data_IF_992845431507
#
_entry.id   IF_992845431507
#
_cell.length_a   1.000
_cell.length_b   1.000
_cell.length_c   1.000
_cell.angle_alpha   90.00
_cell.angle_beta   90.00
_cell.angle_gamma   90.00
#
_symmetry.space_group_name_H-M   'P 1'
#
loop_
_entity.id
_entity.type
_entity.pdbx_description
1 polymer ?
#
# COMPACT_ATOMS: atom_id res chain seq x y z
N UNK A 1 19.11 28.33 -4.10
CA UNK A 1 18.83 27.79 -5.73
C UNK A 1 19.56 26.66 -6.02
N UNK A 2 18.78 25.17 -5.84
CA UNK A 2 20.02 24.25 -6.42
C UNK A 2 19.48 24.14 -7.75
N UNK A 3 20.72 24.68 -8.71
CA UNK A 3 20.44 24.69 -10.25
C UNK A 3 20.41 22.94 -10.06
N UNK A 4 19.29 22.41 -10.89
CA UNK A 4 18.90 21.30 -11.38
C UNK A 4 19.59 21.40 -12.35
N UNK A 5 20.68 20.37 -12.79
CA UNK A 5 21.18 20.48 -14.58
C UNK A 5 20.51 19.18 -14.64
N UNK A 6 19.68 19.44 -15.94
CA UNK A 6 19.49 18.53 -16.56
C UNK A 6 20.20 17.11 -17.01
N UNK A 7 20.05 16.16 -17.00
CA UNK A 7 20.94 14.64 -17.30
C UNK A 7 21.27 14.95 -18.42
N UNK A 8 22.30 14.99 -18.74
CA UNK A 8 23.20 14.71 -20.06
C UNK A 8 22.42 13.72 -21.05
N UNK A 9 21.64 14.34 -22.24
CA UNK A 9 21.04 13.28 -22.92
C UNK A 9 21.41 12.40 -23.67
N UNK A 10 22.84 12.29 -23.76
CA UNK A 10 23.92 10.71 -24.25
C UNK A 10 23.74 10.12 -22.61
N UNK A 11 24.14 10.35 -21.50
CA UNK A 11 23.31 9.44 -20.29
C UNK A 11 22.30 9.14 -20.21
N UNK A 12 21.22 9.52 -20.65
CA UNK A 12 19.54 9.27 -21.02
C UNK A 12 19.43 8.31 -21.56
N UNK A 13 19.76 8.19 -23.11
CA UNK A 13 19.51 7.29 -24.08
C UNK A 13 21.01 6.10 -23.82
N UNK A 14 21.97 6.10 -23.13
CA UNK A 14 22.53 5.33 -22.81
C UNK A 14 21.48 3.97 -21.62
N UNK A 15 20.73 4.71 -21.04
CA UNK A 15 20.02 3.75 -20.03
C UNK A 15 18.74 3.80 -20.67
N UNK A 16 18.18 4.55 -21.60
CA UNK A 16 16.95 4.10 -21.85
C UNK A 16 16.79 2.59 -22.53
N UNK A 17 16.92 1.85 -21.90
CA UNK A 17 16.58 0.09 -22.23
C UNK A 17 15.42 -0.07 -21.42
N UNK A 18 14.42 -1.12 -22.44
CA UNK A 18 13.70 -1.83 -21.51
C UNK A 18 14.22 -3.08 -21.05
N UNK A 19 14.01 -3.05 -19.32
CA UNK A 19 14.64 -3.58 -18.11
C UNK A 19 13.34 -4.52 -17.66
N UNK A 20 13.67 -6.03 -17.20
CA UNK A 20 12.64 -6.81 -16.12
C UNK A 20 12.18 -6.61 -15.16
N UNK A 21 10.81 -6.09 -14.78
CA UNK A 21 10.58 -5.53 -13.59
C UNK A 21 10.52 -6.67 -12.57
N UNK A 22 12.36 -6.17 -11.33
CA UNK A 22 12.39 -7.07 -10.74
C UNK A 22 11.64 -6.29 -9.48
N UNK A 23 10.24 -6.32 -9.13
CA UNK A 23 9.79 -5.63 -8.11
C UNK A 23 9.30 -6.33 -6.81
N UNK A 24 9.99 -7.99 -7.26
CA UNK A 24 9.39 -8.88 -6.11
C UNK A 24 10.62 -9.99 -6.07
N UNK A 25 10.59 -11.17 -5.71
CA UNK A 25 11.42 -12.40 -5.62
C UNK A 25 10.48 -13.26 -4.88
N UNK A 26 10.25 -14.61 -5.42
CA UNK A 26 10.23 -14.28 -7.60
C UNK A 26 9.75 -13.67 -7.88
N UNK A 27 10.03 -13.30 -9.19
CA UNK A 27 9.29 -12.44 -9.86
C UNK A 27 7.95 -12.67 -10.67
N UNK A 28 6.90 -11.88 -10.79
CA UNK A 28 5.15 -12.98 -10.78
C UNK A 28 5.41 -14.23 -12.21
N UNK A 29 6.12 -13.89 -13.42
CA UNK A 29 6.20 -15.00 -14.30
C UNK A 29 6.29 -16.29 -13.44
N UNK A 30 6.87 -15.95 -12.43
CA UNK A 30 7.26 -17.34 -11.89
C UNK A 30 6.03 -17.85 -10.91
N UNK A 31 5.35 -16.80 -10.64
CA UNK A 31 4.04 -17.44 -10.28
C UNK A 31 3.23 -18.56 -10.55
N UNK A 32 2.70 -19.49 -9.58
CA UNK A 32 2.29 -20.93 -10.81
C UNK A 32 0.82 -21.46 -9.58
N UNK A 33 -0.40 -22.25 -10.13
CA UNK A 33 -1.32 -22.28 -9.08
C UNK A 33 -0.98 -23.69 -8.35
N UNK A 34 0.10 -24.04 -8.53
CA UNK A 34 0.61 -25.20 -7.63
C UNK A 34 1.28 -24.80 -6.40
N UNK A 35 1.39 -23.31 -5.83
CA UNK A 35 1.53 -23.53 -4.72
C UNK A 35 0.51 -23.36 -4.04
N UNK A 36 -0.21 -23.93 -3.38
CA UNK A 36 -1.28 -24.05 -2.17
C UNK A 36 -0.72 -23.70 -0.90
N UNK A 37 -2.00 -24.56 -0.25
CA UNK A 37 -1.82 -24.41 1.46
C UNK A 37 -0.69 -24.74 1.99
N UNK A 38 -0.46 -26.57 1.78
CA UNK A 38 0.31 -27.28 2.17
C UNK A 38 1.26 -26.34 2.51
N UNK A 39 2.13 -26.01 0.73
CA UNK A 39 3.07 -25.14 0.48
C UNK A 39 3.08 -23.98 1.42
N UNK A 40 2.09 -23.25 1.86
CA UNK A 40 2.39 -21.95 2.88
C UNK A 40 2.34 -22.52 4.14
N UNK A 41 2.23 -23.64 3.98
CA UNK A 41 2.50 -24.26 5.95
C UNK A 41 3.68 -25.03 5.99
N UNK A 42 4.25 -25.18 4.67
CA UNK A 42 5.78 -25.32 5.32
C UNK A 42 6.86 -24.68 4.67
N UNK A 43 6.50 -23.66 4.23
CA UNK A 43 7.50 -22.49 4.10
C UNK A 43 7.37 -21.49 5.32
N UNK A 44 6.33 -21.50 5.96
CA UNK A 44 5.81 -20.96 7.44
C UNK A 44 6.66 -21.75 8.69
N UNK A 45 6.76 -22.91 8.63
CA UNK A 45 7.24 -24.23 9.45
C UNK A 45 8.87 -23.81 9.30
N UNK A 46 9.16 -23.60 7.70
CA UNK A 46 10.62 -23.81 7.64
C UNK A 46 11.36 -22.48 8.14
N UNK A 47 10.38 -21.01 7.68
CA UNK A 47 10.78 -19.71 8.67
C UNK A 47 10.82 -19.93 9.65
N UNK A 48 9.79 -20.48 10.22
CA UNK A 48 9.82 -20.59 11.78
C UNK A 48 11.48 -21.09 12.83
N UNK A 49 11.59 -22.48 12.18
CA UNK A 49 12.50 -23.27 12.65
C UNK A 49 14.09 -22.88 11.97
N UNK A 50 14.00 -21.28 11.27
CA UNK A 50 14.92 -20.73 11.54
C UNK A 50 16.18 -20.27 12.76
N UNK A 51 17.53 -20.94 12.77
CA UNK A 51 18.06 -20.16 13.77
C UNK A 51 17.95 -19.01 14.00
N UNK A 52 17.62 -17.82 13.04
CA UNK A 52 17.76 -16.63 13.00
C UNK A 52 16.48 -16.06 12.42
N UNK A 53 14.95 -16.02 12.83
CA UNK A 53 13.61 -16.11 12.03
C UNK A 53 13.68 -14.53 11.89
N UNK A 54 13.49 -14.35 10.72
CA UNK A 54 13.68 -12.87 9.84
C UNK A 54 12.08 -12.53 10.84
N UNK A 55 11.99 -10.97 11.02
CA UNK A 55 11.23 -10.42 11.24
C UNK A 55 10.28 -9.79 10.14
N UNK A 56 9.00 -10.40 10.71
CA UNK A 56 7.72 -10.15 9.87
C UNK A 56 7.24 -8.73 9.00
N UNK A 57 7.02 -8.91 7.84
CA UNK A 57 6.30 -7.56 6.68
C UNK A 57 5.18 -7.72 6.45
N UNK A 58 3.70 -7.20 6.80
CA UNK A 58 2.45 -7.71 6.67
C UNK A 58 1.84 -6.79 5.27
N UNK A 59 1.02 -7.13 4.60
CA UNK A 59 0.18 -6.22 3.53
C UNK A 59 -0.94 -7.02 3.67
N UNK A 60 -2.15 -5.92 3.91
CA UNK A 60 -3.07 -5.73 3.22
C UNK A 60 -3.57 -5.44 2.20
N UNK A 61 -4.20 -6.20 1.29
CA UNK A 61 -4.56 -5.89 -0.32
C UNK A 61 -6.02 -5.48 -0.10
N UNK A 62 -6.65 -4.26 0.13
CA UNK A 62 -7.74 -3.35 -0.39
C UNK A 62 -8.16 -3.62 -1.85
N UNK A 63 -9.02 -4.66 -1.82
CA UNK A 63 -9.60 -4.79 -3.88
C UNK A 63 -10.25 -3.05 -4.51
N UNK A 64 -10.85 -2.65 -3.45
CA UNK A 64 -11.82 -1.79 -3.98
C UNK A 64 -11.88 -0.36 -4.61
N UNK A 65 -12.12 -0.07 -5.40
CA UNK A 65 -11.41 1.60 -6.28
C UNK A 65 -13.24 2.10 -6.39
N UNK A 66 -13.17 3.65 -6.03
CA UNK A 66 -14.75 4.16 -6.65
C UNK A 66 -14.56 4.37 -8.01
N UNK A 67 -13.23 4.33 -9.20
CA UNK A 67 -13.44 4.29 -10.36
C UNK A 67 -12.20 3.81 -10.63
N UNK A 68 -12.40 3.62 -12.04
CA UNK A 68 -11.13 2.97 -12.71
C UNK A 68 -10.25 4.27 -13.32
N UNK A 69 -8.96 3.54 -13.34
CA UNK A 69 -7.98 4.20 -13.99
C UNK A 69 -7.43 3.48 -14.93
N UNK A 70 -7.91 3.93 -16.39
CA UNK A 70 -6.94 3.31 -17.39
C UNK A 70 -5.72 3.04 -17.21
N UNK A 71 -4.99 3.56 -16.69
CA UNK A 71 -3.69 3.17 -16.84
C UNK A 71 -3.36 1.75 -15.89
N UNK A 72 -4.53 1.72 -14.93
CA UNK A 72 -4.24 0.84 -13.75
C UNK A 72 -3.95 -0.82 -13.73
N UNK A 73 -3.28 -1.70 -13.58
CA UNK A 73 -3.26 -2.96 -13.90
C UNK A 73 -3.29 -3.32 -11.98
N UNK A 74 -3.98 -2.88 -11.24
CA UNK A 74 -3.88 -3.56 -10.01
C UNK A 74 -5.11 -4.65 -10.08
N UNK A 75 -5.19 -5.61 -9.31
CA UNK A 75 -6.14 -6.52 -8.83
C UNK A 75 -7.34 -5.85 -8.21
N UNK A 76 -8.70 -5.40 -8.87
CA UNK A 76 -9.35 -4.13 -7.97
C UNK A 76 -10.55 -5.21 -8.79
N UNK A 77 -11.44 -4.29 -7.39
CA UNK A 77 -12.71 -4.24 -7.96
C UNK A 77 -13.89 -2.74 -7.58
N UNK A 78 -13.85 -2.47 -8.86
CA UNK A 78 -14.70 -1.27 -9.30
C UNK A 78 -16.28 -1.23 -8.40
N UNK A 79 -16.11 -0.67 -7.07
CA UNK A 79 -17.52 -0.19 -6.58
C UNK A 79 -17.61 1.11 -6.10
N UNK A 80 -18.74 1.38 -5.83
CA UNK A 80 -19.06 2.56 -5.14
C UNK A 80 -19.74 2.06 -3.67
N UNK A 81 -20.32 0.94 -3.73
CA UNK A 81 -21.04 0.02 -2.68
C UNK A 81 -20.01 0.02 -1.33
N UNK A 82 -20.53 0.84 -0.05
CA UNK A 82 -19.83 0.39 0.51
C UNK A 82 -20.07 -0.68 1.68
N UNK A 83 -21.31 -1.10 1.71
CA UNK A 83 -21.82 -2.48 2.16
C UNK A 83 -20.57 -3.93 1.78
N UNK A 84 -20.02 -3.81 0.36
CA UNK A 84 -19.23 -4.73 0.37
C UNK A 84 -17.46 -4.79 1.31
N UNK A 85 -17.27 -3.53 2.10
CA UNK A 85 -16.86 -3.81 2.91
C UNK A 85 -16.84 -4.22 4.29
N UNK A 86 -17.95 -4.79 4.50
CA UNK A 86 -18.68 -5.33 5.30
C UNK A 86 -18.06 -7.13 5.79
N UNK A 87 -18.44 -7.22 4.29
CA UNK A 87 -18.50 -8.84 3.66
C UNK A 87 -17.11 -8.96 3.47
N UNK A 88 -16.38 -8.35 3.21
CA UNK A 88 -14.78 -8.38 2.85
C UNK A 88 -14.27 -8.34 3.88
N UNK A 89 -14.26 -7.51 5.08
CA UNK A 89 -13.93 -7.68 6.35
C UNK A 89 -14.06 -8.80 7.40
N UNK A 90 -14.81 -9.29 7.17
CA UNK A 90 -15.25 -10.35 8.09
C UNK A 90 -14.66 -11.45 7.11
N UNK A 91 -14.57 -11.84 5.75
CA UNK A 91 -13.39 -12.49 5.28
C UNK A 91 -11.70 -12.61 6.05
N UNK A 92 -11.29 -10.79 5.89
CA UNK A 92 -10.04 -10.54 5.81
C UNK A 92 -10.11 -10.96 7.49
N UNK A 93 -10.41 -11.05 8.68
CA UNK A 93 -10.61 -11.31 9.64
C UNK A 93 -10.01 -12.49 10.42
N UNK A 94 -10.99 -13.61 9.46
CA UNK A 94 -10.74 -15.06 9.54
C UNK A 94 -9.27 -15.04 9.00
N UNK A 95 -9.08 -14.61 7.61
CA UNK A 95 -7.74 -14.76 6.99
C UNK A 95 -6.63 -14.68 8.37
N UNK A 96 -6.57 -13.40 8.71
CA UNK A 96 -6.02 -12.96 10.12
C UNK A 96 -5.85 -14.32 11.07
N UNK A 97 -6.62 -14.66 11.52
CA UNK A 97 -6.91 -15.72 12.37
C UNK A 97 -6.34 -16.89 11.59
N UNK A 98 -6.43 -17.48 10.79
CA UNK A 98 -6.02 -18.38 10.31
C UNK A 98 -4.50 -18.45 9.57
N UNK A 99 -3.85 -17.22 8.59
CA UNK A 99 -2.50 -16.83 9.06
C UNK A 99 -1.83 -16.89 10.17
N UNK A 100 -2.06 -16.03 11.47
CA UNK A 100 -1.40 -15.84 12.90
C UNK A 100 -1.22 -17.05 13.48
N UNK A 101 -1.91 -17.75 13.33
CA UNK A 101 -2.02 -19.81 13.50
C UNK A 101 -0.48 -19.77 13.28
N UNK A 102 0.49 -19.91 11.72
CA UNK A 102 0.94 -20.46 11.59
C UNK A 102 2.36 -19.94 11.99
N UNK A 103 2.18 -19.11 12.65
CA UNK A 103 3.78 -17.83 12.84
C UNK A 103 3.72 -18.16 14.48
N UNK A 104 5.23 -18.33 14.87
CA UNK A 104 5.18 -18.34 16.08
C UNK A 104 5.41 -17.28 16.58
N UNK A 105 4.57 -16.91 18.14
CA UNK A 105 4.03 -16.07 18.87
C UNK A 105 4.69 -14.78 18.87
N UNK A 106 6.33 -14.97 19.34
CA UNK A 106 7.91 -14.36 19.32
C UNK A 106 8.46 -13.65 18.06
N UNK A 107 7.75 -14.07 16.85
CA UNK A 107 8.07 -13.17 15.31
C UNK A 107 7.57 -11.65 15.69
N UNK A 108 8.58 -10.97 15.57
CA UNK A 108 7.93 -9.56 15.56
C UNK A 108 7.99 -9.23 14.18
N UNK A 109 6.17 -8.26 13.98
CA UNK A 109 6.17 -7.63 12.98
C UNK A 109 7.08 -5.89 13.12
N UNK A 110 7.58 -5.83 11.82
CA UNK A 110 8.17 -4.44 12.01
C UNK A 110 7.31 -3.45 10.75
N UNK A 111 6.58 -4.22 10.00
CA UNK A 111 6.07 -3.92 8.94
C UNK A 111 4.76 -4.27 8.64
N UNK A 112 3.82 -2.75 8.09
CA UNK A 112 2.30 -3.17 7.73
C UNK A 112 2.14 -2.14 7.31
N UNK A 113 2.08 -3.06 5.84
CA UNK A 113 1.45 -1.95 4.07
C UNK A 113 0.09 -2.32 4.15
N UNK A 114 -0.91 -1.68 3.90
CA UNK A 114 -2.21 -1.22 3.49
C UNK A 114 -2.23 -0.64 1.74
N UNK A 115 -2.12 -1.60 0.78
CA UNK A 115 -2.31 -1.44 -0.74
C UNK A 115 -3.16 -1.76 -1.22
N UNK A 116 -3.27 -2.24 -2.64
CA UNK A 116 -4.06 -2.98 -3.44
C UNK A 116 -4.89 -2.25 -4.80
N UNK A 117 -6.39 -1.83 -4.37
CA UNK A 117 -7.27 -0.74 -5.01
C UNK A 117 -7.03 0.44 -4.40
N UNK A 118 -7.62 0.95 -3.77
CA UNK A 118 -7.64 2.44 -2.97
C UNK A 118 -8.05 1.67 -1.10
N UNK A 119 -7.26 1.75 -0.65
CA UNK A 119 -7.30 1.35 1.61
C UNK A 119 -8.07 2.53 1.53
N UNK A 120 -8.22 3.64 1.66
CA UNK A 120 -9.25 4.12 1.67
C UNK A 120 -10.56 4.32 1.72
N UNK A 121 -10.78 3.03 0.26
CA UNK A 121 -12.29 2.91 0.49
C UNK A 121 -12.52 2.74 1.96
N UNK A 122 -11.90 1.93 2.89
CA UNK A 122 -12.39 1.86 3.99
C UNK A 122 -12.35 2.84 4.65
N UNK A 123 -13.38 3.14 5.68
CA UNK A 123 -13.21 4.91 6.57
C UNK A 123 -12.22 4.09 7.61
N UNK A 124 -11.77 5.44 8.47
CA UNK A 124 -10.77 4.86 9.47
C UNK A 124 -10.90 4.69 10.46
N UNK A 125 -12.31 4.42 10.76
CA UNK A 125 -12.94 3.75 12.33
C UNK A 125 -12.46 1.67 11.17
N UNK A 126 -12.74 1.68 10.27
CA UNK A 126 -12.36 -0.28 9.68
C UNK A 126 -10.82 -0.20 9.53
N UNK A 127 -10.07 0.97 9.05
CA UNK A 127 -8.86 0.24 9.20
C UNK A 127 -8.01 0.36 10.54
N UNK A 128 -8.51 1.11 11.17
CA UNK A 128 -8.31 1.28 12.82
C UNK A 128 -8.61 -0.19 13.39
N UNK A 129 -9.80 -1.19 13.18
CA UNK A 129 -10.22 -2.41 13.50
C UNK A 129 -9.50 -3.36 13.01
N UNK A 130 -8.62 -3.24 11.50
CA UNK A 130 -7.90 -3.78 11.37
C UNK A 130 -6.30 -3.94 11.74
N UNK A 131 -5.93 -2.72 12.08
CA UNK A 131 -5.02 -2.65 12.94
C UNK A 131 -4.76 -3.25 14.40
N UNK A 132 -6.11 -2.73 14.75
CA UNK A 132 -6.24 -3.35 16.36
C UNK A 132 -6.31 -4.90 16.01
N UNK A 133 -6.87 -5.97 15.29
CA UNK A 133 -6.81 -6.85 14.89
C UNK A 133 -5.78 -7.95 14.81
N UNK A 134 -5.19 -7.19 13.70
CA UNK A 134 -3.21 -7.39 13.95
C UNK A 134 -2.26 -6.88 15.36
N UNK A 135 -2.65 -6.41 15.72
CA UNK A 135 -2.00 -6.23 16.88
C UNK A 135 -2.43 -7.33 17.78
N UNK A 136 -3.52 -7.55 17.87
CA UNK A 136 -4.04 -9.14 18.77
C UNK A 136 -3.61 -10.54 18.42
N UNK A 137 -3.02 -10.55 17.37
CA UNK A 137 -3.21 -11.90 16.37
C UNK A 137 -1.80 -11.62 16.68
N UNK A 138 -0.63 -10.90 16.45
CA UNK A 138 0.83 -10.56 16.04
C UNK A 138 1.56 -10.10 16.55
N UNK A 139 2.84 -9.91 17.27
CA UNK A 139 3.66 -9.48 18.12
C UNK A 139 4.43 -8.42 17.16
N UNK A 140 3.88 -6.80 17.36
CA UNK A 140 4.30 -5.56 16.44
C UNK A 140 5.61 -5.51 17.43
N UNK A 141 6.31 -4.59 16.76
CA UNK A 141 7.77 -4.39 17.42
C UNK A 141 7.11 -2.99 17.80
N UNK A 142 7.82 -2.64 18.93
CA UNK A 142 7.53 -1.47 19.99
C UNK A 142 8.91 -0.46 19.97
N UNK A 143 9.84 -0.79 18.81
CA UNK A 143 10.90 0.40 18.56
C UNK A 143 10.42 1.38 16.99
N UNK A 144 10.93 2.35 17.55
CA UNK A 144 11.04 3.56 16.28
C UNK A 144 10.87 3.23 14.94
N UNK A 145 11.73 2.22 14.61
CA UNK A 145 11.54 1.79 13.64
C UNK A 145 10.21 0.78 12.78
N UNK A 146 9.26 0.91 13.38
CA UNK A 146 7.86 0.17 13.14
C UNK A 146 7.37 1.24 11.90
N UNK A 147 7.04 0.41 10.43
CA UNK A 147 6.59 0.72 9.58
C UNK A 147 5.12 0.53 9.21
N UNK A 148 4.08 1.61 9.72
CA UNK A 148 2.64 1.17 9.23
C UNK A 148 2.51 2.30 7.89
N UNK A 149 2.36 1.57 7.06
CA UNK A 149 2.33 2.58 5.93
C UNK A 149 0.64 2.16 5.04
N UNK A 150 0.37 3.50 4.02
CA UNK A 150 -0.96 2.94 3.85
C UNK A 150 -1.03 4.33 2.55
N UNK A 151 -1.26 3.34 1.21
CA UNK A 151 -1.76 4.17 -0.03
C UNK A 151 -3.22 4.83 -0.33
N UNK A 152 -2.65 6.07 -0.06
CA UNK A 152 -4.02 7.15 -0.35
C UNK A 152 -4.57 7.50 -1.79
N UNK A 153 -5.75 7.78 -1.89
CA UNK A 153 -6.25 8.37 -3.42
C UNK A 153 -7.15 9.48 -2.57
N UNK A 154 -6.35 10.70 -3.00
CA UNK A 154 -6.47 11.68 -2.68
C UNK A 154 -7.86 12.26 -2.54
N UNK A 155 -8.41 11.94 -3.93
CA UNK A 155 -9.54 12.21 -4.13
C UNK A 155 -10.72 11.70 -3.24
N UNK A 156 -10.40 10.80 -2.07
CA UNK A 156 -11.30 10.61 -1.07
C UNK A 156 -10.73 9.93 0.10
N UNK A 157 -10.14 11.16 0.84
CA UNK A 157 -9.77 11.21 2.01
C UNK A 157 -9.52 12.76 2.34
N UNK A 158 -10.13 13.04 3.57
CA UNK A 158 -10.23 14.13 4.53
C UNK A 158 -9.25 14.53 5.13
N UNK A 159 -8.62 15.74 5.44
CA UNK A 159 -7.63 16.03 6.63
C UNK A 159 -8.47 15.62 8.14
N UNK A 160 -9.56 15.21 8.33
CA UNK A 160 -10.04 14.77 9.50
C UNK A 160 -9.56 13.38 9.28
N UNK A 161 -9.96 12.54 8.34
CA UNK A 161 -9.67 11.18 7.79
C UNK A 161 -8.09 10.63 8.11
N UNK A 162 -6.94 11.57 7.89
CA UNK A 162 -6.08 11.37 7.92
C UNK A 162 -5.45 11.16 9.15
N UNK A 163 -6.27 12.38 10.11
CA UNK A 163 -5.85 12.92 11.64
C UNK A 163 -6.02 11.46 12.28
N UNK A 164 -7.29 10.75 12.28
CA UNK A 164 -7.97 9.58 12.52
C UNK A 164 -6.81 8.60 12.26
N UNK A 165 -6.15 8.13 10.76
CA UNK A 165 -4.99 7.51 10.40
C UNK A 165 -3.94 7.77 11.23
N UNK A 166 -3.38 8.89 11.46
CA UNK A 166 -2.21 8.82 12.71
C UNK A 166 -2.15 8.50 13.53
N UNK A 167 -3.92 8.69 14.30
CA UNK A 167 -4.03 8.04 15.75
C UNK A 167 -4.26 6.75 15.77
N UNK A 168 -4.22 5.98 15.07
CA UNK A 168 -4.64 4.72 14.30
C UNK A 168 -3.08 3.96 14.35
N UNK A 169 -1.85 5.33 14.01
CA UNK A 169 -0.71 4.50 14.29
C UNK A 169 0.36 4.67 12.43
N UNK A 170 -0.63 4.97 11.90
CA UNK A 170 -0.05 4.59 10.48
C UNK A 170 0.95 6.39 10.74
N UNK A 171 2.33 6.01 9.60
CA UNK A 171 3.49 7.04 10.14
C UNK A 171 4.17 6.88 8.66
N UNK A 172 3.33 6.79 7.44
CA UNK A 172 3.68 6.53 6.01
C UNK A 172 2.67 6.28 5.33
N UNK A 173 2.43 7.38 4.37
CA UNK A 173 1.38 7.65 3.42
C UNK A 173 1.87 7.76 2.11
N UNK A 174 1.25 6.56 0.98
CA UNK A 174 1.65 6.93 -0.06
C UNK A 174 0.70 7.79 -0.86
N UNK A 175 0.62 8.77 -1.64
CA UNK A 175 -0.51 9.46 -2.19
C UNK A 175 -0.36 9.05 -3.89
N UNK A 176 -1.48 8.53 -4.37
CA UNK A 176 -1.56 8.29 -5.86
C UNK A 176 -2.09 9.78 -6.62
N UNK A 177 -0.97 10.08 -7.17
CA UNK A 177 -1.27 11.80 -8.24
C UNK A 177 -1.14 10.79 -9.42
N UNK A 178 -0.26 10.60 -9.85
CA UNK A 178 0.14 10.16 -10.95
C UNK A 178 0.66 11.22 -12.13
N UNK A 179 0.12 12.17 -12.04
CA UNK A 179 0.10 13.44 -13.30
C UNK A 179 -0.91 14.71 -12.59
N UNK A 180 -0.49 16.07 -12.75
CA UNK A 180 -0.87 17.67 -12.53
C UNK A 180 -1.73 18.07 -13.60
N UNK A 181 -1.42 17.38 -14.83
CA UNK A 181 -1.59 17.89 -16.36
C UNK A 181 -3.00 17.80 -16.37
N UNK A 182 -4.01 18.64 -16.43
CA UNK A 182 -5.63 18.72 -16.67
C UNK A 182 -6.30 17.38 -17.83
N UNK A 183 -5.33 17.65 -19.27
CA UNK A 183 -5.58 16.63 -20.06
C UNK A 183 -5.10 15.53 -19.76
N UNK A 184 -3.93 15.09 -19.18
CA UNK A 184 -3.36 13.58 -18.99
C UNK A 184 -4.33 13.47 -17.58
N UNK A 185 -4.80 13.97 -16.97
CA UNK A 185 -6.01 13.49 -15.77
C UNK A 185 -7.14 12.82 -16.55
N UNK A 186 -7.78 14.15 -17.23
CA UNK A 186 -8.68 13.29 -18.21
C UNK A 186 -8.79 12.23 -19.29
N UNK A 187 -7.37 11.80 -19.59
CA UNK A 187 -7.60 10.67 -20.31
C UNK A 187 -7.19 9.63 -19.71
N UNK A 188 -6.66 9.69 -18.32
CA UNK A 188 -6.45 8.54 -17.89
C UNK A 188 -7.54 8.53 -16.38
N UNK A 189 -8.77 9.13 -16.43
CA UNK A 189 -9.61 8.89 -15.57
C UNK A 189 -9.62 8.65 -14.45
N UNK A 190 -8.46 10.11 -13.91
CA UNK A 190 -7.88 10.31 -12.48
C UNK A 190 -7.76 12.10 -12.81
N UNK A 191 -8.71 12.86 -12.27
CA UNK A 191 -9.08 14.40 -12.13
C UNK A 191 -8.59 14.38 -10.58
N UNK A 192 -7.88 15.37 -10.44
CA UNK A 192 -7.62 15.37 -8.86
C UNK A 192 -7.00 17.20 -8.97
N UNK A 193 -7.20 17.92 -7.97
CA UNK A 193 -6.79 19.18 -8.16
C UNK A 193 -5.01 19.12 -7.34
N UNK A 194 -4.23 20.06 -7.13
CA UNK A 194 -3.49 19.94 -6.89
C UNK A 194 -3.50 20.71 -5.42
N UNK A 195 -4.65 21.27 -4.95
CA UNK A 195 -4.74 21.91 -3.56
C UNK A 195 -5.36 21.10 -2.94
N UNK A 196 -5.90 19.75 -3.43
CA UNK A 196 -6.13 18.83 -2.96
C UNK A 196 -5.44 17.70 -2.42
N UNK A 197 -4.72 17.19 -3.10
CA UNK A 197 -3.13 16.60 -3.07
C UNK A 197 -2.56 17.58 -1.74
N UNK A 198 -2.11 19.05 -2.04
CA UNK A 198 -1.20 19.21 -1.14
C UNK A 198 -2.04 19.71 0.39
N UNK A 199 -3.23 19.76 0.19
CA UNK A 199 -4.00 19.41 1.95
C UNK A 199 -3.82 18.25 2.46
N UNK A 200 -4.05 16.86 1.61
CA UNK A 200 -3.65 15.88 1.75
C UNK A 200 -2.34 15.68 2.69
N UNK A 201 -1.32 16.21 1.90
CA UNK A 201 -0.07 15.94 2.10
C UNK A 201 0.47 16.60 3.73
N UNK A 202 0.18 18.06 3.79
CA UNK A 202 0.04 18.65 4.55
C UNK A 202 -0.78 17.77 6.11
N UNK A 203 -1.97 17.70 6.23
CA UNK A 203 -2.82 16.80 6.74
C UNK A 203 -1.66 16.02 7.53
N UNK A 204 -1.27 14.66 6.76
CA UNK A 204 -0.32 13.70 6.97
C UNK A 204 0.96 13.99 7.73
N UNK A 205 1.67 15.00 7.44
CA UNK A 205 2.38 16.08 8.07
C UNK A 205 1.93 16.38 9.83
N UNK A 206 0.93 16.30 9.55
CA UNK A 206 0.34 17.26 10.91
C UNK A 206 -0.44 16.41 11.70
N UNK A 207 -0.55 14.79 10.93
CA UNK A 207 -0.70 13.50 11.93
C UNK A 207 0.66 12.95 11.94
N UNK A 208 1.64 13.64 12.05
CA UNK A 208 2.71 13.02 12.25
C UNK A 208 3.45 11.61 11.52
N UNK A 209 3.00 11.87 10.63
CA UNK A 209 3.49 10.84 9.13
C UNK A 209 5.20 11.39 9.25
N UNK A 210 5.92 10.42 9.02
CA UNK A 210 7.46 10.76 9.06
C UNK A 210 7.80 10.79 7.52
N UNK A 211 7.10 10.03 6.88
CA UNK A 211 7.29 9.62 5.11
C UNK A 211 6.06 10.01 4.42
N UNK A 212 5.91 10.86 3.65
CA UNK A 212 5.05 10.93 2.24
C UNK A 212 5.50 10.78 0.93
N UNK A 213 5.18 10.00 0.71
CA UNK A 213 5.28 9.77 -0.96
C UNK A 213 4.07 10.05 -1.87
N UNK A 214 4.84 10.55 -3.53
CA UNK A 214 3.98 11.14 -3.84
C UNK A 214 4.01 10.27 -5.14
N UNK A 215 3.47 9.32 -5.82
CA UNK A 215 3.27 8.89 -7.19
C UNK A 215 3.54 9.23 -8.42
N UNK A 216 3.54 9.25 -9.23
CA UNK A 216 3.96 10.10 -10.89
C UNK A 216 4.43 8.97 -11.56
N UNK A 217 3.52 8.96 -12.90
CA UNK A 217 3.62 8.17 -13.99
C UNK A 217 4.23 9.51 -14.72
N UNK A 218 5.39 8.96 -15.55
CA UNK A 218 5.65 9.23 -17.25
C UNK A 218 5.14 8.72 -18.16
N UNK A 219 5.30 9.45 -19.44
CA UNK A 219 4.72 8.56 -20.56
C UNK A 219 3.26 8.13 -20.39
N UNK A 220 2.28 8.73 -19.93
CA UNK A 220 0.81 8.95 -19.59
C UNK A 220 0.30 9.53 -21.26
N UNK A 221 -1.03 9.32 -21.55
CA UNK A 221 -1.05 9.93 -22.89
C UNK A 221 -1.13 11.35 -22.82
N UNK A 222 -0.75 12.50 -23.61
CA UNK A 222 -0.48 13.77 -23.95
C UNK A 222 0.96 14.16 -23.12
#
# INVERSE_FOLDING_TARGET
MIATALPDADLLRRYDRPGPRYTSYPTAPQFHSGFGEQALRDAVAASNGDPIPRRLSLYVHVPFCASPCFYCGCNRIITRDKARAEAYLARLYREIDLVAALFDRDREVVQLHFGGGTPNFLDPAQLREVVDTLRAQFHFSARSDLDLSIELDPRFVTPADVAELGAAGFNRASLGVQDFDPEVQAAVNRIQSVEETAAVVEACRAAGMRSVNIDLIYGLPH
#
